data_IF_780564636698
#
_entry.id   IF_780564636698
#
_cell.length_a   1.000
_cell.length_b   1.000
_cell.length_c   1.000
_cell.angle_alpha   90.00
_cell.angle_beta   90.00
_cell.angle_gamma   90.00
#
_symmetry.space_group_name_H-M   'P 1'
#
loop_
_entity.id
_entity.type
_entity.pdbx_description
1 polymer ?
#
# COMPACT_ATOMS: atom_id res chain seq x y z
N UNK A 1 20.63 -2.40 -11.95
CA UNK A 1 19.52 -2.97 -11.99
C UNK A 1 18.67 -4.38 -11.37
N UNK A 2 18.26 -4.32 -10.92
CA UNK A 2 17.63 -5.46 -9.88
C UNK A 2 16.25 -5.92 -10.01
N UNK A 3 15.65 -6.84 -10.27
CA UNK A 3 14.13 -7.33 -10.81
C UNK A 3 13.93 -8.64 -10.34
N UNK A 4 12.64 -8.53 -9.18
CA UNK A 4 12.36 -9.53 -8.96
C UNK A 4 10.90 -10.51 -9.54
N UNK A 5 10.48 -11.47 -9.15
CA UNK A 5 9.07 -12.13 -9.86
C UNK A 5 8.31 -12.27 -8.75
N UNK A 6 7.95 -11.75 -8.24
CA UNK A 6 6.67 -11.89 -7.30
C UNK A 6 5.81 -12.61 -7.87
N UNK A 7 4.75 -13.55 -6.70
CA UNK A 7 3.49 -14.25 -7.32
C UNK A 7 2.40 -13.52 -6.85
N UNK A 8 1.06 -13.61 -7.57
CA UNK A 8 0.18 -13.23 -7.43
C UNK A 8 -0.38 -14.51 -6.09
N UNK A 9 -0.75 -13.43 -5.10
CA UNK A 9 -1.40 -14.51 -3.64
C UNK A 9 -2.98 -14.27 -3.78
N UNK A 10 -3.68 -12.92 -4.22
CA UNK A 10 -5.39 -12.68 -3.90
C UNK A 10 -5.07 -11.27 -4.47
N UNK A 11 -6.56 -11.27 -4.96
CA UNK A 11 -7.51 -9.77 -5.56
C UNK A 11 -7.84 -9.21 -4.72
N UNK A 12 -7.87 -8.01 -4.63
CA UNK A 12 -8.41 -7.16 -3.60
C UNK A 12 -10.19 -7.36 -4.52
N UNK A 13 -11.18 -7.57 -3.36
CA UNK A 13 -12.72 -7.10 -3.55
C UNK A 13 -13.32 -5.62 -4.02
N UNK A 14 -12.23 -4.76 -3.57
CA UNK A 14 -12.62 -3.54 -3.47
C UNK A 14 -10.84 -2.90 -3.57
N UNK A 15 -10.60 -2.17 -5.13
CA UNK A 15 -9.61 -1.19 -5.41
C UNK A 15 -9.68 -0.28 -4.45
N UNK A 16 -8.68 0.00 -3.43
CA UNK A 16 -8.73 1.52 -3.04
C UNK A 16 -7.80 2.51 -3.79
N UNK A 17 -9.11 3.69 -4.00
CA UNK A 17 -8.56 4.89 -4.40
C UNK A 17 -7.31 5.24 -3.97
N UNK A 18 -6.48 5.82 -4.68
CA UNK A 18 -5.08 6.22 -3.78
C UNK A 18 -5.39 8.00 -2.83
N UNK A 19 -6.55 8.67 -2.88
CA UNK A 19 -7.53 9.20 -1.79
C UNK A 19 -7.87 8.97 -1.03
N UNK A 20 -8.30 7.50 -0.50
CA UNK A 20 -8.82 6.87 0.29
C UNK A 20 -7.21 6.34 1.40
N UNK A 21 -5.86 5.81 0.56
CA UNK A 21 -5.36 5.90 1.17
C UNK A 21 -4.51 7.08 1.91
N UNK A 22 -4.28 8.22 1.18
CA UNK A 22 -3.92 9.38 1.82
C UNK A 22 -4.63 9.96 2.38
N UNK A 23 -5.89 9.68 2.82
CA UNK A 23 -7.01 10.13 3.63
C UNK A 23 -6.49 9.48 5.53
N UNK A 24 -6.27 7.98 5.11
CA UNK A 24 -6.09 7.42 6.57
C UNK A 24 -5.23 7.99 7.21
N UNK A 25 -5.24 7.97 8.57
CA UNK A 25 -4.38 8.54 9.52
C UNK A 25 -3.78 7.25 9.84
N UNK A 26 -3.57 6.07 9.76
CA UNK A 26 -2.86 5.11 10.47
C UNK A 26 -1.77 4.88 9.14
N UNK A 27 -1.98 5.86 7.89
CA UNK A 27 -1.46 5.33 6.59
C UNK A 27 -0.47 6.81 6.46
N UNK A 28 -0.52 7.62 7.33
CA UNK A 28 -0.24 8.93 6.96
C UNK A 28 1.36 9.19 6.96
N UNK A 29 2.35 8.48 7.20
CA UNK A 29 3.06 8.37 7.20
C UNK A 29 4.12 7.35 6.46
N UNK A 30 3.66 6.67 5.94
CA UNK A 30 4.26 5.83 4.70
C UNK A 30 4.66 6.26 3.50
N UNK A 31 5.77 5.62 3.16
CA UNK A 31 6.63 6.50 2.07
C UNK A 31 6.11 6.77 0.55
N UNK A 32 4.85 6.38 0.18
CA UNK A 32 3.69 6.36 -0.81
C UNK A 32 3.45 7.59 -0.77
N UNK A 33 3.03 8.41 0.60
CA UNK A 33 2.19 9.58 1.08
C UNK A 33 3.25 10.81 0.54
N UNK A 34 4.41 10.46 1.40
CA UNK A 34 5.29 11.64 1.55
C UNK A 34 6.38 11.40 0.18
N UNK A 35 6.63 10.67 -0.68
CA UNK A 35 7.51 10.72 -2.09
C UNK A 35 6.63 9.99 -2.89
N UNK A 36 5.81 10.67 -3.73
CA UNK A 36 5.33 10.69 -4.88
C UNK A 36 6.03 9.76 -5.95
N UNK A 37 7.45 9.84 -6.42
CA UNK A 37 8.28 8.99 -6.97
C UNK A 37 8.93 8.00 -6.34
N UNK A 38 8.77 7.04 -4.93
CA UNK A 38 8.97 5.85 -4.93
C UNK A 38 8.25 4.99 -5.25
N UNK A 39 8.55 4.18 -6.29
CA UNK A 39 7.87 2.41 -6.46
C UNK A 39 7.66 1.65 -5.52
N UNK A 40 8.78 1.46 -4.71
CA UNK A 40 8.74 0.13 -3.94
C UNK A 40 9.25 0.58 -2.32
N UNK A 41 8.43 0.46 -1.46
CA UNK A 41 8.39 1.01 0.15
C UNK A 41 8.44 -0.06 1.12
N UNK A 42 9.05 -0.04 1.81
CA UNK A 42 8.76 -1.03 3.00
C UNK A 42 7.14 -0.77 3.80
N UNK A 43 6.44 -1.48 4.42
CA UNK A 43 5.35 -1.14 5.36
C UNK A 43 5.59 -1.66 6.33
N UNK A 44 4.89 -1.76 7.55
CA UNK A 44 4.73 -2.32 9.12
C UNK A 44 3.46 -3.10 8.79
N UNK A 45 3.29 -4.28 9.67
CA UNK A 45 2.39 -5.41 9.74
C UNK A 45 0.81 -4.76 9.82
N UNK A 46 0.94 -3.17 10.73
CA UNK A 46 -0.02 -2.46 10.76
C UNK A 46 -0.53 -1.76 9.95
N UNK A 47 0.16 -0.71 8.52
CA UNK A 47 0.27 -0.10 7.63
C UNK A 47 -0.19 -1.71 6.46
N UNK A 48 0.33 -2.45 6.59
CA UNK A 48 -0.19 -3.71 5.48
C UNK A 48 -1.60 -3.98 5.70
N UNK A 49 -1.94 -4.49 7.56
CA UNK A 49 -3.17 -4.96 7.66
C UNK A 49 -4.48 -4.24 7.49
N UNK A 50 -4.05 -2.79 7.41
CA UNK A 50 -5.15 -1.59 7.37
C UNK A 50 -5.17 -1.36 5.84
N UNK A 51 -4.14 -1.45 4.82
CA UNK A 51 -4.21 -1.45 3.66
C UNK A 51 -5.48 -2.42 2.86
N UNK A 52 -5.06 -3.99 3.51
CA UNK A 52 -6.08 -5.29 3.52
C UNK A 52 -7.34 -4.66 3.60
N UNK A 53 -7.50 -4.19 4.79
CA UNK A 53 -8.97 -4.08 5.36
C UNK A 53 -9.91 -3.12 4.39
N UNK A 54 -8.90 -2.07 3.84
CA UNK A 54 -9.53 -0.66 3.08
C UNK A 54 -10.16 -1.61 1.76
N UNK A 55 -9.32 -2.53 1.08
CA UNK A 55 -10.16 -3.39 -0.11
C UNK A 55 -10.80 -4.46 -0.44
N UNK A 56 -11.01 -5.07 1.21
CA UNK A 56 -11.89 -5.86 1.63
C UNK A 56 -13.42 -5.79 1.38
#
# INVERSE_FOLDING_TARGET
WVADAPKPVRALAHPDPPAQIKADPVLADIALVRQSRLSVLPLSAAEFARIIQLGA
#
